data_IF_983539328186
#
_entry.id   IF_983539328186
#
_cell.length_a   1.000
_cell.length_b   1.000
_cell.length_c   1.000
_cell.angle_alpha   90.00
_cell.angle_beta   90.00
_cell.angle_gamma   90.00
#
_symmetry.space_group_name_H-M   'P 1'
#
loop_
_entity.id
_entity.type
_entity.pdbx_description
1 polymer ?
#
# COMPACT_ATOMS: atom_id res chain seq x y z
N UNK A 1 63.09 19.75 -1.81
CA UNK A 1 63.75 20.50 -0.94
C UNK A 1 62.70 21.26 0.04
N UNK A 2 62.13 21.28 1.15
CA UNK A 2 61.19 21.55 2.56
C UNK A 2 59.80 21.23 2.23
N UNK A 3 59.35 20.40 3.06
CA UNK A 3 59.05 20.70 4.39
C UNK A 3 58.13 21.93 4.68
N UNK A 4 56.58 21.76 5.51
CA UNK A 4 56.68 21.19 6.53
C UNK A 4 54.97 21.34 6.88
N UNK A 5 54.06 20.69 7.07
CA UNK A 5 53.74 20.12 8.42
C UNK A 5 53.16 21.04 9.60
N UNK A 6 52.27 20.31 10.27
CA UNK A 6 51.72 21.09 11.70
C UNK A 6 49.72 20.86 12.17
N UNK A 7 49.82 19.80 12.47
CA UNK A 7 49.17 19.53 14.10
C UNK A 7 47.64 20.15 13.99
N UNK A 8 47.29 19.44 14.58
CA UNK A 8 46.42 18.93 15.85
C UNK A 8 45.03 19.21 16.27
N UNK A 9 44.65 19.02 17.22
CA UNK A 9 44.77 17.66 18.62
C UNK A 9 43.54 16.94 19.03
N UNK A 10 43.32 16.40 19.84
CA UNK A 10 42.48 15.78 20.49
C UNK A 10 41.68 16.57 21.74
N UNK A 11 40.49 16.29 22.03
CA UNK A 11 40.12 15.98 23.65
C UNK A 11 38.82 14.80 23.93
N UNK A 12 38.85 14.15 24.59
CA UNK A 12 38.11 13.12 25.38
C UNK A 12 36.73 13.62 26.15
N UNK A 13 36.00 12.78 26.83
CA UNK A 13 34.77 12.55 28.15
C UNK A 13 34.17 13.33 27.74
N UNK A 14 33.11 12.78 28.50
CA UNK A 14 32.33 12.08 29.80
C UNK A 14 30.89 11.76 29.63
N UNK A 15 30.57 10.13 30.02
CA UNK A 15 29.75 9.67 30.93
C UNK A 15 28.10 10.51 31.25
N UNK A 16 27.30 10.44 31.28
CA UNK A 16 26.63 8.98 32.24
C UNK A 16 24.95 8.90 32.54
N UNK A 17 24.40 7.92 32.40
CA UNK A 17 23.10 7.51 33.31
C UNK A 17 21.93 7.61 32.89
N UNK A 18 21.10 6.59 32.66
CA UNK A 18 20.57 5.68 33.19
C UNK A 18 19.27 5.89 34.39
N UNK A 19 18.13 5.14 34.00
CA UNK A 19 17.47 4.52 35.38
C UNK A 19 16.03 3.79 34.60
N UNK A 20 16.45 2.46 34.74
CA UNK A 20 15.32 1.87 35.18
C UNK A 20 14.45 2.17 36.68
N UNK A 21 13.52 2.10 36.41
CA UNK A 21 12.92 0.90 37.57
C UNK A 21 11.13 0.99 37.65
N UNK A 22 11.41 -0.56 38.25
CA UNK A 22 10.21 -0.89 38.44
C UNK A 22 9.23 -1.34 39.99
N UNK A 23 8.17 -1.64 39.97
CA UNK A 23 7.23 -2.03 41.28
C UNK A 23 6.54 -0.75 41.98
N UNK A 24 5.73 -1.15 42.42
CA UNK A 24 5.15 -1.92 43.28
C UNK A 24 3.38 -1.59 43.81
N UNK A 25 2.97 -3.04 43.55
CA UNK A 25 1.51 -2.74 44.86
C UNK A 25 0.88 -1.99 46.05
N UNK A 26 -0.05 -1.72 46.21
CA UNK A 26 -0.62 -2.09 47.63
C UNK A 26 -1.75 -1.92 47.86
N UNK A 27 -2.44 -3.14 48.41
CA UNK A 27 -3.41 -3.76 48.71
C UNK A 27 -3.68 -3.11 50.25
N UNK A 28 -5.51 -2.47 50.44
CA UNK A 28 -5.97 -2.76 51.78
C UNK A 28 -6.69 -1.53 52.17
N UNK A 29 -8.01 -1.48 52.68
CA UNK A 29 -8.39 -2.25 53.53
C UNK A 29 -9.83 -1.56 54.25
N UNK A 30 -11.04 -2.39 54.29
CA UNK A 30 -12.16 -1.91 55.63
C UNK A 30 -11.87 -0.42 56.36
N UNK A 31 -13.45 0.27 56.39
CA UNK A 31 -14.34 -0.50 57.31
C UNK A 31 -15.43 0.99 56.83
N UNK A 32 -16.83 0.54 57.39
CA UNK A 32 -18.08 0.25 57.96
C UNK A 32 -18.72 1.70 58.34
N UNK A 33 -20.08 1.97 57.94
CA UNK A 33 -20.74 2.66 58.91
C UNK A 33 -22.23 2.73 58.06
N UNK A 34 -23.44 2.97 58.47
CA UNK A 34 -24.14 2.55 59.85
C UNK A 34 -25.36 2.43 59.86
N UNK A 35 -26.47 1.70 60.34
CA UNK A 35 -27.95 1.98 60.42
C UNK A 35 -29.07 1.70 59.27
N UNK A 36 -30.41 1.24 59.87
CA UNK A 36 -31.30 0.93 60.95
C UNK A 36 -32.18 0.21 60.04
N UNK A 37 -32.85 -0.24 61.30
CA UNK A 37 -34.06 -0.67 61.99
C UNK A 37 -34.92 -1.37 61.18
N UNK A 38 -35.45 -2.50 60.75
CA UNK A 38 -37.22 -2.74 60.31
C UNK A 38 -37.59 -4.39 60.91
N UNK A 39 -38.76 -3.92 61.99
CA UNK A 39 -39.22 -5.67 62.81
C UNK A 39 -39.95 -6.29 62.30
N UNK A 40 -39.32 -8.07 62.10
CA UNK A 40 -40.26 -8.61 63.26
C UNK A 40 -41.33 -9.06 62.69
N UNK A 41 -41.82 -10.10 62.19
CA UNK A 41 -42.38 -11.31 63.43
C UNK A 41 -42.68 -12.82 62.00
N UNK A 42 -42.71 -13.59 62.89
CA UNK A 42 -42.56 -15.43 62.44
C UNK A 42 -44.20 -15.68 62.34
N UNK A 43 -44.61 -16.97 61.52
CA UNK A 43 -45.20 -17.98 62.14
C UNK A 43 -45.58 -18.82 60.89
N UNK A 44 -44.73 -19.63 60.05
CA UNK A 44 -45.41 -21.53 60.68
C UNK A 44 -46.23 -21.98 59.28
N UNK A 45 -45.83 -22.84 59.19
CA UNK A 45 -46.18 -23.76 57.69
C UNK A 45 -47.62 -24.60 58.55
N UNK A 46 -48.89 -24.99 57.74
CA UNK A 46 -48.75 -26.46 56.91
C UNK A 46 -49.07 -26.54 55.45
N UNK A 47 -48.21 -27.85 55.49
CA UNK A 47 -48.08 -28.72 54.11
C UNK A 47 -49.74 -29.01 53.63
N UNK A 48 -49.81 -28.75 52.79
CA UNK A 48 -50.73 -29.31 51.54
C UNK A 48 -49.80 -29.60 50.36
N UNK A 49 -50.55 -30.93 50.16
CA UNK A 49 -49.97 -31.52 48.57
C UNK A 49 -50.66 -31.20 47.66
N UNK A 50 -49.91 -30.42 46.14
CA UNK A 50 -51.08 -30.56 45.36
C UNK A 50 -49.83 -30.67 44.12
N UNK A 51 -50.13 -31.34 43.04
CA UNK A 51 -49.60 -32.37 41.95
C UNK A 51 -48.33 -31.08 41.17
N UNK A 52 -47.57 -31.69 40.36
CA UNK A 52 -46.75 -30.70 39.89
C UNK A 52 -47.69 -30.46 38.27
N UNK A 53 -47.35 -28.83 37.76
CA UNK A 53 -47.54 -28.44 36.91
C UNK A 53 -47.01 -28.88 35.78
N UNK A 54 -47.23 -29.33 34.46
CA UNK A 54 -46.40 -30.02 33.25
C UNK A 54 -45.53 -29.10 32.75
N UNK A 55 -44.48 -29.35 32.10
CA UNK A 55 -43.06 -28.61 32.10
C UNK A 55 -43.39 -28.29 30.65
N UNK A 56 -42.91 -26.40 30.83
CA UNK A 56 -43.02 -25.41 29.49
C UNK A 56 -42.51 -26.48 28.68
N UNK A 57 -42.98 -26.21 27.66
CA UNK A 57 -42.66 -26.94 26.19
C UNK A 57 -40.77 -25.87 25.82
N UNK A 58 -40.14 -26.27 25.04
CA UNK A 58 -38.91 -25.71 24.76
C UNK A 58 -39.58 -24.64 23.95
N UNK A 59 -38.76 -23.08 23.68
CA UNK A 59 -38.56 -22.11 22.29
C UNK A 59 -38.27 -23.32 21.41
N UNK A 60 -38.77 -22.84 20.05
CA UNK A 60 -38.14 -22.75 19.02
C UNK A 60 -36.40 -22.63 18.72
N UNK A 61 -35.60 -23.41 18.27
CA UNK A 61 -34.26 -22.92 18.23
C UNK A 61 -34.36 -21.84 17.39
N UNK A 62 -33.41 -20.38 17.66
CA UNK A 62 -32.91 -19.29 16.54
C UNK A 62 -32.32 -20.18 15.35
N UNK A 63 -32.72 -19.10 14.20
CA UNK A 63 -32.35 -19.86 13.20
C UNK A 63 -30.53 -19.59 13.49
N UNK A 64 -29.96 -20.85 13.10
CA UNK A 64 -28.10 -20.19 12.69
C UNK A 64 -28.13 -19.28 11.91
N UNK A 65 -26.92 -18.53 12.24
CA UNK A 65 -26.22 -17.37 10.94
C UNK A 65 -25.97 -18.18 9.88
N UNK A 66 -26.55 -17.79 8.64
CA UNK A 66 -26.27 -18.77 7.36
C UNK A 66 -24.35 -17.79 7.44
N UNK A 67 -23.58 -18.76 7.98
CA UNK A 67 -21.87 -18.50 7.03
C UNK A 67 -22.30 -18.47 5.58
N UNK A 68 -22.56 -17.52 5.20
CA UNK A 68 -22.40 -17.64 3.29
C UNK A 68 -20.99 -17.56 2.81
N UNK A 69 -20.54 -18.86 3.51
CA UNK A 69 -18.94 -19.48 2.86
C UNK A 69 -19.35 -19.58 1.55
N UNK A 70 -18.67 -18.05 0.58
CA UNK A 70 -18.53 -17.88 -0.53
C UNK A 70 -17.69 -19.18 -1.11
N UNK A 71 -18.54 -20.70 -1.32
CA UNK A 71 -16.86 -21.21 -2.10
C UNK A 71 -17.13 -20.61 -3.56
N UNK A 72 -16.04 -19.75 -4.18
CA UNK A 72 -15.43 -20.15 -5.34
C UNK A 72 -14.65 -21.18 -6.01
N UNK A 73 -16.02 -21.86 -6.08
CA UNK A 73 -16.03 -23.32 -6.94
C UNK A 73 -16.01 -22.61 -8.75
N UNK A 74 -15.12 -22.30 -8.87
CA UNK A 74 -14.24 -22.70 -10.23
C UNK A 74 -12.82 -21.58 -10.12
N UNK A 75 -11.69 -22.15 -9.68
CA UNK A 75 -10.61 -21.44 -9.82
C UNK A 75 -10.29 -20.98 -11.33
N UNK A 76 -9.94 -19.42 -11.32
CA UNK A 76 -10.27 -19.11 -12.67
C UNK A 76 -9.45 -19.70 -13.66
N UNK A 77 -9.64 -19.68 -14.88
CA UNK A 77 -8.67 -20.61 -15.82
C UNK A 77 -7.50 -19.99 -15.60
N UNK A 78 -7.27 -18.79 -15.59
CA UNK A 78 -6.23 -17.86 -16.16
C UNK A 78 -5.73 -17.81 -14.22
N UNK A 79 -5.63 -18.53 -13.44
CA UNK A 79 -4.28 -18.55 -12.28
C UNK A 79 -4.71 -16.92 -11.49
N UNK A 80 -5.86 -16.34 -11.46
CA UNK A 80 -5.91 -15.28 -10.28
C UNK A 80 -5.67 -15.31 -8.66
N UNK A 81 -5.24 -16.92 -8.13
CA UNK A 81 -5.38 -17.01 -6.91
C UNK A 81 -3.72 -16.78 -6.56
N UNK A 82 -2.83 -16.59 -7.34
CA UNK A 82 -1.13 -16.31 -7.19
C UNK A 82 -1.21 -15.24 -6.16
N UNK A 83 -0.98 -15.42 -4.67
CA UNK A 83 -0.64 -14.30 -3.80
C UNK A 83 0.69 -13.39 -4.48
N UNK A 84 1.94 -14.25 -5.02
CA UNK A 84 2.97 -14.09 -5.85
C UNK A 84 2.88 -13.29 -7.59
N UNK A 85 3.42 -12.07 -7.50
CA UNK A 85 3.28 -11.23 -9.26
C UNK A 85 4.53 -12.04 -9.49
N UNK A 86 3.91 -12.70 -10.49
CA UNK A 86 4.79 -13.53 -11.67
C UNK A 86 4.82 -12.44 -13.00
N UNK A 87 5.80 -12.32 -13.52
CA UNK A 87 5.80 -11.44 -14.74
C UNK A 87 5.18 -12.50 -16.27
N UNK A 88 4.06 -11.91 -16.50
CA UNK A 88 2.71 -12.69 -17.18
C UNK A 88 2.81 -11.55 -18.42
N UNK A 89 3.52 -11.53 -19.63
CA UNK A 89 3.74 -10.50 -20.53
C UNK A 89 2.13 -10.77 -21.19
N UNK A 90 1.88 -11.76 -21.46
CA UNK A 90 0.49 -11.65 -22.35
C UNK A 90 -1.00 -11.50 -21.57
N UNK A 91 -0.54 -11.34 -19.97
CA UNK A 91 -1.90 -11.48 -19.09
C UNK A 91 -1.64 -10.13 -18.76
N UNK A 92 -3.33 -9.14 -18.67
CA UNK A 92 -3.39 -8.33 -18.39
C UNK A 92 -3.72 -8.22 -16.72
N UNK A 93 -3.08 -7.00 -16.22
CA UNK A 93 -3.55 -6.93 -15.10
C UNK A 93 -4.88 -7.07 -14.25
N UNK A 94 -5.43 -7.20 -13.59
CA UNK A 94 -6.77 -7.51 -12.91
C UNK A 94 -7.30 -6.30 -12.45
N UNK A 95 -7.92 -6.23 -11.92
CA UNK A 95 -8.81 -4.99 -10.90
C UNK A 95 -8.85 -5.33 -9.28
N UNK A 96 -8.20 -5.10 -8.39
CA UNK A 96 -8.69 -5.25 -7.14
C UNK A 96 -9.96 -4.67 -6.35
N UNK A 97 -10.52 -5.04 -5.94
CA UNK A 97 -11.62 -4.79 -5.06
C UNK A 97 -11.75 -3.69 -4.65
N UNK A 98 -10.70 -3.32 -3.59
CA UNK A 98 -10.13 -2.26 -2.81
C UNK A 98 -8.83 -1.40 -3.49
N UNK A 99 -8.83 -0.37 -3.33
CA UNK A 99 -7.66 0.78 -4.16
C UNK A 99 -6.23 0.70 -2.76
N UNK A 100 -4.96 -0.12 -3.26
CA UNK A 100 -3.86 0.25 -2.60
C UNK A 100 -3.60 1.83 -2.75
N UNK A 101 -2.39 1.58 -1.44
CA UNK A 101 -2.04 3.20 -1.33
C UNK A 101 -0.99 3.76 -2.62
N UNK A 102 -0.59 4.48 -3.11
CA UNK A 102 -0.07 5.46 -4.10
C UNK A 102 0.53 6.29 -3.85
N UNK A 103 1.86 6.48 -3.85
CA UNK A 103 2.41 7.74 -3.54
C UNK A 103 3.05 8.45 -5.03
N UNK A 104 2.51 10.20 -4.97
CA UNK A 104 3.30 10.58 -5.95
C UNK A 104 4.75 11.71 -5.85
N UNK A 105 4.75 11.35 -6.94
CA UNK A 105 6.69 11.96 -6.61
C UNK A 105 6.85 12.85 -8.09
N UNK A 106 7.77 14.08 -8.12
CA UNK A 106 7.79 14.86 -8.95
C UNK A 106 9.32 15.62 -9.05
N UNK A 107 9.85 14.92 -9.95
CA UNK A 107 10.89 15.39 -10.76
C UNK A 107 11.28 16.70 -11.55
N UNK A 108 11.56 17.89 -11.29
CA UNK A 108 11.58 19.47 -12.31
C UNK A 108 12.97 18.79 -13.26
N UNK A 109 14.02 18.57 -12.93
CA UNK A 109 14.96 18.48 -13.61
C UNK A 109 15.04 16.93 -14.46
N UNK A 110 13.88 15.92 -13.82
CA UNK A 110 14.37 14.59 -14.16
C UNK A 110 15.73 13.66 -14.38
N UNK A 111 16.58 14.55 -13.50
CA UNK A 111 17.89 13.83 -13.56
C UNK A 111 18.08 12.29 -12.53
N UNK A 112 19.30 11.66 -12.69
CA UNK A 112 19.10 10.63 -12.00
C UNK A 112 18.83 10.38 -10.82
N UNK A 113 19.61 11.37 -9.81
CA UNK A 113 19.85 11.38 -8.32
C UNK A 113 18.51 12.21 -7.94
N UNK A 114 17.97 12.65 -8.54
CA UNK A 114 16.27 13.54 -8.04
C UNK A 114 15.84 12.18 -8.45
N UNK A 115 15.29 11.67 -9.66
CA UNK A 115 14.27 10.38 -9.34
C UNK A 115 14.99 9.48 -8.88
N UNK A 116 16.14 8.99 -8.63
CA UNK A 116 16.57 8.05 -7.58
C UNK A 116 16.12 8.05 -5.97
N UNK A 117 15.93 9.42 -5.53
CA UNK A 117 15.84 10.02 -4.07
C UNK A 117 14.50 9.96 -4.30
N UNK A 118 13.51 10.12 -5.32
CA UNK A 118 12.05 10.41 -5.23
C UNK A 118 11.47 9.02 -5.14
N UNK A 119 12.24 8.60 -5.97
CA UNK A 119 11.67 6.81 -6.27
C UNK A 119 11.70 6.30 -4.86
N UNK A 120 13.08 6.48 -4.11
CA UNK A 120 13.35 5.70 -3.08
C UNK A 120 12.27 6.11 -2.06
N UNK A 121 11.58 7.59 -1.58
CA UNK A 121 11.06 8.12 -0.80
C UNK A 121 9.89 7.49 -0.73
N UNK A 122 9.27 7.42 -2.05
CA UNK A 122 7.71 6.95 -2.77
C UNK A 122 7.27 5.53 -1.96
N UNK A 123 8.59 5.08 -2.65
CA UNK A 123 8.68 3.52 -2.12
C UNK A 123 8.71 2.94 -0.62
N UNK A 124 9.10 4.09 0.40
CA UNK A 124 9.14 4.18 1.96
C UNK A 124 7.17 4.37 2.29
N UNK A 125 6.69 4.33 1.27
CA UNK A 125 5.07 4.89 1.93
C UNK A 125 4.22 4.13 1.10
N UNK A 126 4.12 4.13 -0.38
CA UNK A 126 3.25 2.88 -1.32
C UNK A 126 4.48 1.99 -1.90
N UNK A 127 3.38 1.03 -2.16
CA UNK A 127 4.34 0.17 -3.62
C UNK A 127 3.97 0.63 -5.00
N UNK A 128 3.26 1.85 -4.78
CA UNK A 128 2.93 2.28 -6.30
C UNK A 128 3.27 3.38 -5.96
N UNK A 129 4.26 4.65 -7.12
CA UNK A 129 4.42 5.75 -6.92
C UNK A 129 4.59 6.42 -8.70
N UNK A 130 3.48 7.16 -8.59
CA UNK A 130 3.32 7.87 -9.59
C UNK A 130 4.48 9.20 -9.79
N UNK A 131 5.57 8.77 -10.86
CA UNK A 131 5.96 9.57 -11.36
C UNK A 131 6.33 10.70 -12.41
N UNK A 132 5.74 12.11 -11.95
CA UNK A 132 6.06 13.53 -12.60
C UNK A 132 7.46 13.59 -13.33
N UNK A 133 7.80 13.76 -14.47
CA UNK A 133 8.84 14.11 -15.19
C UNK A 133 8.56 15.52 -16.54
N UNK A 134 9.31 15.95 -16.82
CA UNK A 134 9.21 17.32 -17.83
C UNK A 134 8.75 16.66 -18.88
N UNK A 135 9.04 15.40 -19.19
CA UNK A 135 8.43 14.80 -20.85
C UNK A 135 8.08 13.97 -20.60
N UNK A 136 7.45 13.30 -19.52
CA UNK A 136 6.42 12.09 -19.44
C UNK A 136 5.74 11.76 -17.85
N UNK A 137 4.53 11.25 -17.88
CA UNK A 137 4.34 10.86 -16.38
C UNK A 137 4.41 9.40 -16.38
N UNK A 138 4.89 9.04 -15.34
CA UNK A 138 5.26 7.31 -14.55
C UNK A 138 4.38 6.80 -14.03
N UNK A 139 3.78 5.35 -14.47
CA UNK A 139 3.77 4.65 -12.74
C UNK A 139 4.70 3.19 -12.64
N UNK A 140 5.43 3.89 -11.57
CA UNK A 140 6.44 2.78 -11.28
C UNK A 140 5.50 1.36 -10.13
N UNK A 141 5.83 0.47 -10.24
CA UNK A 141 4.93 -0.42 -8.79
C UNK A 141 6.11 -1.20 -8.74
N UNK A 142 6.25 -1.33 -7.15
CA UNK A 142 7.33 -2.25 -6.66
C UNK A 142 6.05 -3.66 -6.45
N UNK A 143 6.95 -4.62 -6.56
CA UNK A 143 6.25 -5.93 -6.28
C UNK A 143 7.27 -7.19 -5.46
N UNK A 144 7.01 -7.69 -4.07
CA UNK A 144 8.41 -8.46 -3.55
C UNK A 144 7.97 -9.53 -4.06
N UNK A 145 9.35 -10.64 -4.29
CA UNK A 145 8.83 -11.94 -4.78
C UNK A 145 10.55 -12.68 -3.81
N UNK A 146 10.26 -13.30 -2.70
CA UNK A 146 11.08 -13.56 -1.73
C UNK A 146 11.69 -12.37 -1.26
N UNK A 147 13.49 -12.35 -1.14
CA UNK A 147 14.05 -11.32 -1.15
C UNK A 147 14.49 -10.14 -1.96
N UNK A 148 14.08 -10.27 -3.48
CA UNK A 148 14.25 -9.23 -3.97
C UNK A 148 12.67 -8.56 -4.75
N UNK A 149 12.97 -7.02 -4.72
CA UNK A 149 12.23 -6.04 -5.27
C UNK A 149 12.12 -6.52 -6.97
N UNK A 150 10.96 -6.86 -7.55
CA UNK A 150 10.60 -6.59 -9.03
C UNK A 150 9.61 -5.24 -9.39
N UNK A 151 10.34 -4.42 -10.43
CA UNK A 151 9.84 -3.18 -10.67
C UNK A 151 8.82 -3.59 -11.86
N UNK A 152 8.22 -2.57 -12.00
CA UNK A 152 7.42 -2.44 -13.26
C UNK A 152 6.85 -1.13 -13.53
N UNK A 153 7.19 -0.92 -14.75
CA UNK A 153 6.76 0.84 -15.29
C UNK A 153 5.81 1.00 -16.10
N UNK A 154 4.33 1.19 -16.03
CA UNK A 154 3.40 1.95 -17.18
C UNK A 154 4.29 3.19 -17.41
N UNK A 155 4.30 3.34 -19.05
CA UNK A 155 4.75 4.73 -19.88
C UNK A 155 3.46 5.11 -21.11
N UNK A 156 2.96 5.43 -20.17
CA UNK A 156 1.44 5.79 -20.82
C UNK A 156 0.80 6.79 -20.77
N UNK A 157 -0.13 7.31 -21.36
CA UNK A 157 -0.77 8.86 -21.24
C UNK A 157 -2.04 8.13 -20.42
N UNK A 158 -2.61 8.68 -19.26
CA UNK A 158 -3.31 8.50 -18.36
C UNK A 158 -4.05 9.57 -17.73
N UNK A 159 -5.47 9.87 -17.69
CA UNK A 159 -6.23 10.14 -17.56
C UNK A 159 -6.70 10.60 -16.46
N UNK A 160 -6.59 9.01 -15.54
CA UNK A 160 -6.81 9.12 -14.41
C UNK A 160 -5.70 8.04 -14.00
N UNK A 161 -5.19 8.32 -12.71
CA UNK A 161 -4.15 8.37 -11.78
C UNK A 161 -5.00 7.27 -11.03
N UNK A 162 -6.06 7.47 -10.96
CA UNK A 162 -6.85 6.55 -9.57
C UNK A 162 -7.44 5.25 -9.96
N UNK A 163 -6.86 4.96 -11.20
CA UNK A 163 -7.07 3.73 -11.96
C UNK A 163 -5.88 2.81 -11.35
N UNK A 164 -4.56 3.35 -11.06
CA UNK A 164 -3.44 2.33 -10.68
C UNK A 164 -3.62 1.85 -9.77
N UNK A 165 -4.31 2.75 -8.57
CA UNK A 165 -4.25 2.05 -7.26
C UNK A 165 -5.41 1.17 -7.09
N UNK A 166 -5.88 0.44 -7.95
CA UNK A 166 -6.76 -0.47 -8.62
C UNK A 166 -6.54 -1.80 -9.30
N UNK A 167 -5.26 -1.69 -9.97
CA UNK A 167 -4.54 -2.70 -10.70
C UNK A 167 -4.14 -3.70 -10.00
N UNK A 168 -4.12 -4.99 -10.72
CA UNK A 168 -3.87 -5.89 -9.86
C UNK A 168 -2.66 -6.81 -10.71
N UNK A 169 -1.32 -6.67 -9.98
CA UNK A 169 -0.40 -7.06 -10.53
C UNK A 169 -0.45 -9.16 -10.68
N UNK A 170 -0.88 -9.36 -9.91
CA UNK A 170 -0.71 -11.20 -9.97
C UNK A 170 -1.38 -11.38 -10.79
N UNK A 171 -2.80 -10.94 -11.38
CA UNK A 171 -3.34 -11.65 -12.57
C UNK A 171 -2.48 -11.67 -13.55
N UNK A 172 -1.61 -10.27 -14.21
CA UNK A 172 -1.12 -10.28 -15.39
C UNK A 172 -0.21 -8.68 -15.06
N UNK A 173 0.27 -8.97 -16.09
CA UNK A 173 1.19 -7.23 -16.10
C UNK A 173 1.71 -6.60 -17.94
N UNK A 174 0.77 -7.27 -18.54
CA UNK A 174 0.70 -6.81 -19.94
C UNK A 174 0.64 -5.28 -19.83
N UNK A 175 1.18 -4.46 -20.65
CA UNK A 175 1.11 -3.40 -20.81
C UNK A 175 2.34 -2.42 -20.05
N UNK A 176 2.99 -3.68 -18.98
CA UNK A 176 3.93 -2.89 -17.91
C UNK A 176 5.33 -3.40 -18.44
N UNK A 177 6.44 -2.55 -17.86
CA UNK A 177 7.70 -2.71 -18.46
C UNK A 177 8.63 -3.52 -17.40
N UNK A 178 8.85 -4.57 -17.11
CA UNK A 178 9.64 -5.46 -16.22
C UNK A 178 10.70 -4.91 -15.95
N UNK A 179 11.59 -4.73 -15.24
CA UNK A 179 13.06 -4.79 -14.48
C UNK A 179 12.86 -5.49 -13.46
N UNK A 180 14.29 -5.59 -13.12
CA UNK A 180 15.06 -6.29 -11.85
C UNK A 180 15.26 -5.70 -10.73
N UNK A 181 15.56 -4.26 -11.29
CA UNK A 181 16.38 -3.47 -10.39
C UNK A 181 15.52 -2.08 -10.84
N UNK A 182 15.76 -1.05 -9.91
CA UNK A 182 15.35 -0.12 -9.78
C UNK A 182 16.27 1.12 -10.32
N UNK A 183 17.14 0.98 -10.50
CA UNK A 183 18.26 1.39 -11.34
C UNK A 183 17.66 1.36 -12.79
N UNK A 184 17.52 0.25 -13.17
CA UNK A 184 17.13 0.12 -14.74
C UNK A 184 15.98 0.45 -15.21
N UNK A 185 15.05 0.78 -13.93
CA UNK A 185 13.35 1.63 -14.93
C UNK A 185 13.75 2.99 -14.64
N UNK A 186 14.93 3.31 -13.67
CA UNK A 186 15.25 4.95 -13.57
C UNK A 186 15.78 5.42 -15.19
N UNK A 187 16.48 4.62 -15.33
CA UNK A 187 17.43 4.23 -17.13
C UNK A 187 16.46 4.63 -18.11
N UNK A 188 15.39 4.12 -17.59
CA UNK A 188 14.47 4.03 -18.98
C UNK A 188 13.70 4.89 -18.92
N UNK A 189 12.92 5.43 -17.68
CA UNK A 189 12.44 6.77 -17.41
C UNK A 189 13.41 8.15 -17.66
N UNK A 190 14.52 7.97 -17.83
CA UNK A 190 15.49 8.95 -18.43
C UNK A 190 15.83 9.14 -19.70
N UNK A 191 15.80 7.96 -20.41
CA UNK A 191 16.38 7.36 -22.12
C UNK A 191 14.97 7.72 -22.79
N UNK A 192 13.89 7.44 -22.18
CA UNK A 192 12.61 8.00 -22.96
C UNK A 192 12.21 9.24 -23.01
N UNK A 193 13.00 10.28 -22.64
CA UNK A 193 12.92 11.61 -23.17
C UNK A 193 13.45 11.69 -24.56
N UNK A 194 14.34 11.50 -25.27
CA UNK A 194 14.88 10.77 -26.68
C UNK A 194 14.21 10.36 -27.29
N UNK A 195 13.31 9.06 -26.92
CA UNK A 195 11.82 8.68 -27.50
C UNK A 195 11.05 9.75 -27.95
N UNK A 196 10.38 10.29 -26.50
CA UNK A 196 9.56 11.09 -27.01
C UNK A 196 9.72 12.26 -27.76
N UNK A 197 10.68 13.15 -27.66
CA UNK A 197 11.47 14.25 -28.47
C UNK A 197 11.36 13.68 -29.95
N UNK A 198 11.80 12.72 -30.52
CA UNK A 198 11.38 11.88 -31.81
C UNK A 198 10.40 11.48 -32.16
N UNK A 199 9.50 10.92 -31.76
CA UNK A 199 7.91 10.84 -31.81
C UNK A 199 7.20 12.52 -31.82
N UNK A 200 7.74 13.33 -31.11
CA UNK A 200 7.29 14.95 -31.38
C UNK A 200 7.87 15.70 -32.71
N UNK A 201 8.91 15.05 -32.53
CA UNK A 201 10.06 15.49 -34.04
C UNK A 201 8.34 15.05 -35.59
N UNK A 202 8.88 13.55 -35.10
CA UNK A 202 7.90 12.90 -36.24
C UNK A 202 6.74 13.60 -36.49
N UNK A 203 5.68 13.81 -35.57
CA UNK A 203 4.76 14.47 -35.08
C UNK A 203 4.77 15.52 -36.17
N UNK A 204 5.36 16.77 -36.05
CA UNK A 204 6.19 17.71 -36.39
C UNK A 204 6.01 17.77 -37.90
N UNK A 205 6.72 16.99 -38.34
CA UNK A 205 6.93 16.96 -40.13
C UNK A 205 5.59 15.73 -40.37
N UNK A 206 5.15 15.14 -40.05
CA UNK A 206 3.75 14.49 -40.51
C UNK A 206 2.66 15.93 -40.79
N UNK A 207 2.65 16.68 -39.52
CA UNK A 207 1.76 17.83 -40.10
C UNK A 207 1.88 18.53 -40.76
N UNK A 208 3.21 19.28 -41.01
CA UNK A 208 3.83 20.07 -41.96
C UNK A 208 3.21 19.64 -43.15
N UNK A 209 3.78 18.00 -43.55
CA UNK A 209 3.78 17.23 -44.69
C UNK A 209 2.16 17.27 -44.90
N UNK A 210 1.20 17.32 -44.29
CA UNK A 210 -0.08 17.44 -44.83
C UNK A 210 -0.52 18.92 -44.87
N UNK A 211 0.08 19.83 -44.32
CA UNK A 211 -0.55 21.29 -44.42
C UNK A 211 0.38 21.85 -45.61
N UNK A 212 1.51 20.99 -46.10
CA UNK A 212 1.76 21.52 -47.25
C UNK A 212 1.14 20.74 -48.43
N UNK A 213 0.61 19.95 -48.30
CA UNK A 213 -0.41 18.94 -49.26
C UNK A 213 -1.43 19.72 -49.64
N UNK A 214 -2.51 20.21 -48.81
CA UNK A 214 -3.49 20.79 -48.17
C UNK A 214 -3.32 22.01 -49.15
N UNK A 215 -2.43 22.74 -48.21
CA UNK A 215 -2.47 24.65 -48.30
C UNK A 215 -1.24 24.89 -49.33
N UNK A 216 -0.15 23.92 -49.68
CA UNK A 216 0.60 24.80 -50.72
C UNK A 216 1.91 25.40 -49.75
N UNK A 217 2.98 25.32 -50.32
CA UNK A 217 4.07 25.90 -49.28
C UNK A 217 4.02 27.76 -49.19
N UNK A 218 2.83 28.21 -49.38
CA UNK A 218 2.86 29.59 -49.22
C UNK A 218 2.00 29.94 -47.88
N UNK A 219 1.69 29.05 -46.59
CA UNK A 219 1.10 29.72 -45.54
C UNK A 219 2.38 28.30 -44.33
N UNK A 220 3.26 27.93 -45.16
CA UNK A 220 4.47 27.52 -43.38
C UNK A 220 5.54 28.56 -44.08
#
# INVERSE_FOLDING_TARGET
>A
MAKKAGKGGKKDKKDQKGKDKKGKDKKGKDKKGKGIKGKKKVEVKPVVKEEPPPPPTPPPPAPAPVEVKVKIEEPCVFNCAQDKVTYRPNSYPGILLHPKTLAVVGSECGSYDSLCKLLHAGFRCADRVYTMVPWGNYVVFRSQDGDKYLYFVFDGCTCNVNRFRYLDLTCGTASLLYFEELHKAINYIITSRSRREELKNLKRSVVDDVCSEMYGTKHI
#
